data_IF_919351396346
#
_entry.id   IF_919351396346
#
_cell.length_a   1.000
_cell.length_b   1.000
_cell.length_c   1.000
_cell.angle_alpha   90.00
_cell.angle_beta   90.00
_cell.angle_gamma   90.00
#
_symmetry.space_group_name_H-M   'P 1'
#
loop_
_entity.id
_entity.type
_entity.pdbx_description
1 polymer ?
#
# COMPACT_ATOMS: atom_id res chain seq x y z
N UNK A 1 -13.01 16.05 -8.81
CA UNK A 1 -11.40 15.31 -7.87
C UNK A 1 -10.25 16.74 -8.06
N UNK A 2 -9.86 17.35 -9.15
CA UNK A 2 -8.86 18.23 -9.16
C UNK A 2 -9.14 19.41 -8.45
N UNK A 3 -10.14 20.24 -8.34
CA UNK A 3 -10.38 21.07 -7.49
C UNK A 3 -10.21 21.07 -6.11
N UNK A 4 -10.80 19.71 -5.74
CA UNK A 4 -11.01 19.26 -4.14
C UNK A 4 -9.40 19.05 -3.91
N UNK A 5 -8.74 18.11 -4.54
CA UNK A 5 -7.17 18.10 -4.48
C UNK A 5 -6.35 19.29 -4.01
N UNK A 6 -6.78 20.44 -4.90
CA UNK A 6 -5.88 21.80 -4.63
C UNK A 6 -6.37 22.31 -3.34
N UNK A 7 -7.51 21.91 -2.41
CA UNK A 7 -7.63 22.08 -1.62
C UNK A 7 -7.10 21.51 -0.21
N UNK A 8 -7.18 20.13 -0.54
CA UNK A 8 -6.38 19.01 0.05
C UNK A 8 -4.92 19.56 0.33
N UNK A 9 -4.44 19.92 -0.98
CA UNK A 9 -3.10 20.07 -0.77
C UNK A 9 -2.54 21.46 0.42
N UNK A 10 -3.43 22.27 0.09
CA UNK A 10 -3.57 23.60 1.19
C UNK A 10 -3.71 23.14 2.36
N UNK A 11 -5.07 22.38 2.57
CA UNK A 11 -5.02 21.99 4.22
C UNK A 11 -3.96 21.34 5.00
N UNK A 12 -3.31 20.15 3.85
CA UNK A 12 -2.45 19.12 4.85
C UNK A 12 -0.95 19.54 4.59
N UNK A 13 -0.64 20.55 4.27
CA UNK A 13 1.08 21.24 4.65
C UNK A 13 1.11 21.02 6.30
N UNK A 14 2.45 20.85 6.54
CA UNK A 14 2.81 21.01 8.24
C UNK A 14 2.96 22.15 8.52
N UNK A 15 2.90 22.82 8.15
CA UNK A 15 2.63 24.41 8.54
C UNK A 15 1.18 24.87 9.20
N UNK A 16 0.38 24.25 8.86
CA UNK A 16 -0.85 23.71 9.67
C UNK A 16 -1.42 22.74 10.04
N UNK A 17 -0.95 22.40 10.58
CA UNK A 17 -0.66 21.08 11.65
C UNK A 17 -0.05 21.59 13.31
N UNK A 18 -0.92 21.07 13.98
CA UNK A 18 -0.55 20.66 15.39
C UNK A 18 -0.60 19.06 15.78
N UNK A 19 0.69 19.11 16.08
CA UNK A 19 1.12 18.30 16.99
C UNK A 19 0.38 17.55 18.49
N UNK A 20 -1.19 16.55 18.17
CA UNK A 20 -1.54 16.22 19.51
C UNK A 20 -0.44 14.99 20.59
N UNK A 21 0.06 14.90 20.93
CA UNK A 21 1.04 14.68 21.91
C UNK A 21 0.11 13.44 22.69
N UNK A 22 -0.91 13.38 22.91
CA UNK A 22 -1.70 12.52 23.63
C UNK A 22 -2.14 11.25 22.93
N UNK A 23 -2.24 11.77 21.43
CA UNK A 23 -3.22 11.01 20.24
C UNK A 23 -1.66 10.23 19.55
N UNK A 24 -0.76 11.00 19.42
CA UNK A 24 0.04 11.08 18.78
C UNK A 24 0.27 11.10 16.76
N UNK A 25 -0.92 12.12 16.90
CA UNK A 25 -1.41 12.37 15.64
C UNK A 25 -1.30 13.86 15.18
N UNK A 26 -1.40 14.26 14.25
CA UNK A 26 -1.38 16.06 13.47
C UNK A 26 -2.49 15.73 13.10
N UNK A 27 -2.94 17.03 13.60
CA UNK A 27 -4.67 17.85 13.37
C UNK A 27 -4.22 18.88 12.79
N UNK A 28 -5.25 19.36 11.68
CA UNK A 28 -4.99 20.45 10.86
C UNK A 28 -6.63 21.78 10.88
N UNK A 29 -5.53 22.65 11.41
CA UNK A 29 -6.48 23.85 11.22
C UNK A 29 -7.21 24.29 9.77
N UNK A 30 -8.72 24.46 10.47
CA UNK A 30 -9.37 24.86 9.71
C UNK A 30 -9.42 26.29 9.16
N UNK A 31 -9.08 27.40 9.47
CA UNK A 31 -8.10 28.27 9.43
C UNK A 31 -7.29 28.99 8.07
N UNK A 32 -6.30 27.24 7.73
CA UNK A 32 -5.73 27.60 6.81
C UNK A 32 -6.71 27.61 5.28
N UNK A 33 -8.23 27.65 5.18
CA UNK A 33 -8.90 27.36 4.40
C UNK A 33 -10.26 28.59 4.10
N UNK A 34 -10.36 28.91 2.99
CA UNK A 34 -11.28 30.00 3.05
C UNK A 34 -12.63 29.94 2.87
N UNK A 35 -13.51 29.96 3.71
CA UNK A 35 -14.98 29.82 3.07
C UNK A 35 -15.49 29.02 2.47
N UNK A 36 -15.71 28.85 1.40
CA UNK A 36 -15.69 28.64 0.12
C UNK A 36 -14.64 27.71 -0.22
N UNK A 37 -13.57 27.25 0.20
CA UNK A 37 -13.18 25.96 0.42
C UNK A 37 -13.35 25.29 1.21
N UNK A 38 -14.09 25.30 2.35
CA UNK A 38 -14.51 24.87 3.62
C UNK A 38 -15.86 24.26 2.83
N UNK A 39 -16.64 24.62 2.23
CA UNK A 39 -17.92 24.72 1.47
C UNK A 39 -17.84 23.34 0.35
N UNK A 40 -16.56 23.81 -0.21
CA UNK A 40 -16.76 22.74 -1.41
C UNK A 40 -16.46 21.74 -0.79
N UNK A 41 -15.66 21.31 0.84
CA UNK A 41 -14.84 20.18 1.62
C UNK A 41 -16.40 19.64 2.12
N UNK A 42 -17.20 20.67 2.28
CA UNK A 42 -18.37 19.94 3.23
C UNK A 42 -19.55 19.25 2.02
N UNK A 43 -19.33 19.74 0.76
CA UNK A 43 -20.46 18.67 -0.33
C UNK A 43 -19.86 17.21 -0.68
N UNK A 44 -18.68 17.62 -0.33
CA UNK A 44 -18.28 16.11 -0.49
C UNK A 44 -18.22 15.25 1.14
N UNK A 45 -18.68 15.89 1.92
CA UNK A 45 -18.81 15.41 3.57
C UNK A 45 -17.39 14.63 3.97
N UNK A 46 -16.44 15.60 3.58
CA UNK A 46 -15.13 16.02 4.00
C UNK A 46 -14.41 16.10 5.26
N UNK A 47 -14.51 15.38 6.29
CA UNK A 47 -13.74 16.13 7.43
C UNK A 47 -12.27 16.04 7.65
N UNK A 48 -11.86 17.37 8.31
CA UNK A 48 -10.66 17.48 8.24
C UNK A 48 -9.50 16.85 8.79
N UNK A 49 -10.26 16.52 10.27
CA UNK A 49 -9.74 15.36 11.06
C UNK A 49 -10.62 14.23 11.71
N UNK A 50 -10.90 13.43 10.23
CA UNK A 50 -11.27 12.22 10.85
C UNK A 50 -10.69 10.89 11.83
N UNK A 51 -10.22 10.86 13.46
CA UNK A 51 -9.38 10.23 13.66
C UNK A 51 -9.71 8.55 14.39
N UNK A 52 -9.29 7.75 13.71
CA UNK A 52 -9.89 6.26 13.44
C UNK A 52 -9.09 5.32 15.11
N UNK A 53 -9.65 5.21 16.11
CA UNK A 53 -9.13 4.71 17.02
C UNK A 53 -8.44 3.23 17.08
N UNK A 54 -7.88 2.45 17.52
CA UNK A 54 -7.65 1.03 17.59
C UNK A 54 -7.14 1.24 18.56
N UNK A 55 -7.95 0.07 19.54
CA UNK A 55 -7.71 0.68 21.25
C UNK A 55 -6.12 -1.21 21.78
N UNK A 56 -6.48 -1.96 20.34
CA UNK A 56 -5.15 -3.04 20.75
C UNK A 56 -4.97 -3.79 19.52
N UNK A 57 -4.05 -4.47 19.21
CA UNK A 57 -4.19 -5.86 18.40
C UNK A 57 -4.95 -6.51 18.07
N UNK A 58 -5.68 -6.83 18.73
CA UNK A 58 -7.20 -8.10 18.77
C UNK A 58 -8.35 -6.71 17.90
N UNK A 59 -8.21 -5.34 18.32
CA UNK A 59 -9.34 -4.25 17.72
C UNK A 59 -9.21 -4.16 16.21
N UNK A 60 -7.77 -4.38 15.81
CA UNK A 60 -7.55 -3.62 14.44
C UNK A 60 -7.75 -5.18 13.83
N UNK A 61 -7.38 -6.58 14.08
CA UNK A 61 -7.86 -7.54 13.33
C UNK A 61 -9.22 -7.61 13.07
N UNK A 62 -10.37 -7.11 14.31
CA UNK A 62 -11.30 -7.46 14.17
C UNK A 62 -12.18 -6.83 13.39
N UNK A 63 -11.81 -5.37 13.17
CA UNK A 63 -11.64 -4.28 12.35
C UNK A 63 -11.66 -4.52 10.79
N UNK A 64 -10.57 -5.26 10.73
CA UNK A 64 -9.98 -5.31 9.02
C UNK A 64 -11.02 -6.88 8.56
N UNK A 65 -11.19 -8.04 9.60
CA UNK A 65 -11.89 -8.60 8.95
C UNK A 65 -13.83 -8.65 9.00
N UNK A 66 -14.01 -7.62 9.88
CA UNK A 66 -15.67 -7.22 9.61
C UNK A 66 -15.66 -7.30 8.25
N UNK A 67 -14.75 -6.13 7.56
CA UNK A 67 -14.75 -6.44 5.41
C UNK A 67 -15.00 -7.84 4.91
N UNK A 68 -14.80 -8.64 5.43
CA UNK A 68 -14.83 -9.50 4.84
C UNK A 68 -16.11 -9.89 3.91
N UNK A 69 -17.31 -9.45 4.94
CA UNK A 69 -18.58 -9.43 4.41
C UNK A 69 -19.14 -8.75 3.84
N UNK A 70 -18.16 -8.21 3.21
CA UNK A 70 -18.50 -6.73 2.45
C UNK A 70 -18.55 -7.00 0.90
N UNK A 71 -19.51 -7.49 -0.11
CA UNK A 71 -19.80 -8.15 -1.00
C UNK A 71 -18.93 -6.99 -2.40
N UNK A 72 -18.69 -5.91 -2.09
CA UNK A 72 -18.74 -5.03 -2.98
C UNK A 72 -16.82 -5.00 -3.01
N UNK A 73 -16.00 -5.71 -1.89
CA UNK A 73 -14.28 -6.04 -1.92
C UNK A 73 -14.74 -7.14 -3.08
N UNK A 74 -14.38 -7.51 -4.37
CA UNK A 74 -13.90 -8.53 -4.73
C UNK A 74 -12.84 -8.66 -5.08
N UNK A 75 -12.29 -9.68 -5.27
CA UNK A 75 -10.98 -9.50 -6.12
C UNK A 75 -10.83 -8.59 -7.05
N UNK A 76 -11.67 -9.42 -7.99
CA UNK A 76 -11.50 -8.11 -9.71
C UNK A 76 -11.44 -6.94 -9.19
N UNK A 77 -12.22 -6.29 -8.42
CA UNK A 77 -12.40 -4.73 -8.21
C UNK A 77 -10.96 -4.57 -7.42
N UNK A 78 -10.80 -5.55 -6.72
CA UNK A 78 -9.35 -4.89 -5.81
C UNK A 78 -7.95 -4.61 -6.80
N UNK A 79 -8.05 -6.03 -7.96
CA UNK A 79 -6.95 -5.94 -8.91
C UNK A 79 -7.45 -4.66 -10.17
N UNK A 80 -8.75 -4.22 -10.26
CA UNK A 80 -8.54 -3.13 -11.47
C UNK A 80 -8.26 -2.09 -10.87
N UNK A 81 -8.50 -2.07 -9.60
CA UNK A 81 -8.68 -0.61 -8.78
C UNK A 81 -6.83 -0.60 -8.93
N UNK A 82 -5.89 -1.34 -8.78
CA UNK A 82 -4.96 -1.58 -8.64
C UNK A 82 -3.89 -0.88 -9.30
N UNK A 83 -4.48 -1.78 -10.71
CA UNK A 83 -4.12 -1.61 -12.01
C UNK A 83 -4.60 -0.13 -12.69
N UNK A 84 -5.88 0.73 -12.38
CA UNK A 84 -5.61 2.08 -12.39
C UNK A 84 -4.80 2.43 -11.39
N UNK A 85 -4.60 2.57 -10.40
CA UNK A 85 -3.78 3.13 -9.33
C UNK A 85 -2.07 2.71 -9.81
N UNK A 86 -1.81 1.85 -10.15
CA UNK A 86 -0.37 1.87 -11.16
C UNK A 86 -0.36 2.51 -12.24
N UNK A 87 -1.35 2.79 -13.25
CA UNK A 87 -1.61 3.15 -14.53
C UNK A 87 -1.63 4.39 -14.30
N UNK A 88 -1.90 5.01 -13.54
CA UNK A 88 -2.15 6.51 -13.17
C UNK A 88 -3.72 7.16 -12.83
N UNK A 89 -4.73 6.81 -13.64
CA UNK A 89 -6.16 7.09 -13.66
C UNK A 89 -6.79 7.01 -12.22
N UNK A 90 -6.03 6.52 -11.49
CA UNK A 90 -6.81 6.09 -10.16
C UNK A 90 -5.74 6.13 -8.77
N UNK A 91 -4.77 6.91 -8.84
CA UNK A 91 -3.03 7.52 -7.93
C UNK A 91 -3.72 6.29 -6.34
N UNK A 92 -5.10 6.36 -5.92
CA UNK A 92 -4.68 5.96 -5.04
C UNK A 92 -4.73 4.52 -4.64
N UNK A 93 -5.41 3.89 -5.82
CA UNK A 93 -5.57 2.53 -6.35
C UNK A 93 -4.18 1.44 -5.95
N UNK A 94 -2.56 2.52 -6.12
CA UNK A 94 -1.36 2.08 -5.69
C UNK A 94 -1.65 0.79 -4.46
N UNK A 95 -2.07 0.93 -2.73
CA UNK A 95 -2.25 0.66 -1.85
C UNK A 95 -3.04 -0.32 -1.72
N UNK A 96 -4.39 -0.98 -2.69
CA UNK A 96 -4.92 -1.87 -2.74
C UNK A 96 -5.10 -3.14 -3.10
N UNK A 97 -4.09 -3.73 -3.99
CA UNK A 97 -3.96 -4.88 -3.89
C UNK A 97 -3.27 -5.73 -2.20
N UNK A 98 -1.98 -4.76 -1.97
CA UNK A 98 -1.17 -5.39 -0.61
C UNK A 98 -2.69 -5.26 0.60
N UNK A 99 -3.37 -4.42 0.85
CA UNK A 99 -4.34 -4.29 1.92
C UNK A 99 -5.90 -5.38 1.35
N UNK A 100 -5.85 -5.52 -0.10
CA UNK A 100 -6.53 -7.39 -0.28
C UNK A 100 -6.20 -8.40 0.11
N UNK A 101 -4.42 -8.61 -0.15
CA UNK A 101 -3.99 -9.80 0.30
C UNK A 101 -3.94 -10.18 2.07
N UNK A 102 -3.82 -8.95 2.41
CA UNK A 102 -3.96 -8.94 3.70
C UNK A 102 -5.72 -8.96 4.29
N UNK A 103 -7.05 -8.69 4.16
CA UNK A 103 -8.05 -9.12 4.02
C UNK A 103 -8.54 -10.37 3.83
N UNK A 104 -7.83 -11.46 2.67
CA UNK A 104 -8.39 -12.35 2.21
C UNK A 104 -7.61 -13.36 2.77
N UNK A 105 -6.24 -12.88 3.18
CA UNK A 105 -5.90 -14.12 3.49
C UNK A 105 -4.98 -14.20 5.44
N UNK A 106 -5.09 -13.21 5.75
CA UNK A 106 -4.04 -12.59 7.34
C UNK A 106 -5.34 -13.48 8.16
N UNK A 107 -5.17 -14.49 8.98
CA UNK A 107 -5.62 -15.20 9.70
C UNK A 107 -6.19 -14.11 11.34
N UNK A 108 -6.91 -14.93 12.02
CA UNK A 108 -7.55 -14.27 13.59
C UNK A 108 -6.44 -15.02 14.16
N UNK A 109 -5.36 -14.09 14.34
CA UNK A 109 -4.55 -14.39 15.71
C UNK A 109 -3.37 -13.52 17.20
N UNK A 110 -3.79 -14.49 17.85
CA UNK A 110 -3.04 -13.35 18.94
C UNK A 110 -1.98 -12.54 18.88
N UNK A 111 -1.45 -11.63 19.35
CA UNK A 111 -0.13 -10.57 19.05
C UNK A 111 1.09 -11.51 19.61
N UNK A 112 1.72 -12.05 18.83
CA UNK A 112 3.28 -12.73 19.29
C UNK A 112 4.43 -11.48 18.69
N UNK A 113 5.10 -11.05 19.95
CA UNK A 113 6.63 -10.35 19.52
C UNK A 113 6.99 -11.23 19.63
N UNK A 114 8.13 -11.87 19.01
CA UNK A 114 9.61 -12.08 19.24
C UNK A 114 10.57 -11.40 19.16
N UNK A 115 11.81 -11.65 20.25
CA UNK A 115 12.90 -11.02 20.09
C UNK A 115 13.77 -10.39 19.15
N UNK A 116 13.72 -10.74 18.00
CA UNK A 116 13.95 -10.43 16.30
C UNK A 116 13.21 -9.33 15.94
N UNK A 117 12.01 -8.96 16.68
CA UNK A 117 11.31 -7.38 16.03
C UNK A 117 10.20 -7.25 17.09
N UNK A 118 10.11 -5.88 17.13
CA UNK A 118 9.65 -5.25 18.07
C UNK A 118 7.99 -5.06 17.61
N UNK A 119 7.65 -5.87 17.14
CA UNK A 119 5.84 -6.27 16.44
C UNK A 119 5.45 -7.47 16.30
N UNK A 120 4.34 -7.73 15.91
CA UNK A 120 3.78 -8.78 15.65
C UNK A 120 4.76 -9.82 14.84
N UNK A 121 4.60 -10.79 15.04
CA UNK A 121 5.18 -11.58 13.74
C UNK A 121 4.27 -12.17 13.00
N UNK A 122 3.09 -11.93 13.03
CA UNK A 122 2.40 -12.88 12.16
C UNK A 122 1.88 -11.56 10.84
N UNK A 123 1.51 -10.23 11.30
CA UNK A 123 1.08 -9.22 10.43
C UNK A 123 2.11 -7.57 10.87
N UNK A 124 2.92 -7.67 11.34
CA UNK A 124 3.87 -6.59 11.75
C UNK A 124 3.23 -5.40 12.60
N UNK A 125 1.72 -5.25 12.83
CA UNK A 125 1.35 -4.73 14.01
C UNK A 125 1.79 -4.67 15.05
N UNK A 126 1.11 -3.44 16.30
CA UNK A 126 1.92 -3.73 17.58
C UNK A 126 0.45 -3.57 18.52
N UNK A 127 0.89 -4.15 19.63
CA UNK A 127 -0.06 -4.34 20.68
C UNK A 127 -0.63 -3.10 21.52
N UNK A 128 -0.89 -2.18 20.99
CA UNK A 128 -0.81 -1.07 21.72
C UNK A 128 -2.14 0.19 20.85
N UNK A 129 -2.94 1.02 21.74
CA UNK A 129 -3.57 2.45 21.35
C UNK A 129 -2.97 2.65 20.48
N UNK A 130 -3.63 2.46 19.03
CA UNK A 130 -3.25 3.38 17.51
C UNK A 130 -4.15 4.84 17.40
N UNK A 131 -3.93 5.85 17.04
CA UNK A 131 -5.02 6.94 16.44
C UNK A 131 -4.45 6.96 15.40
N UNK A 132 -5.16 7.17 14.56
CA UNK A 132 -4.98 7.40 12.98
C UNK A 132 -5.26 8.72 12.59
N UNK A 133 -4.72 9.71 12.02
CA UNK A 133 -5.67 10.71 11.02
C UNK A 133 -6.11 10.22 9.83
N UNK A 134 -6.97 9.57 9.62
CA UNK A 134 -7.91 9.18 8.39
C UNK A 134 -7.82 10.03 7.78
N UNK A 135 -8.63 11.08 7.82
CA UNK A 135 -8.73 12.21 6.89
C UNK A 135 -7.08 12.53 6.12
N UNK A 136 -5.99 12.58 7.03
CA UNK A 136 -4.82 13.10 6.52
C UNK A 136 -4.33 11.25 5.76
N UNK A 137 -4.38 10.49 6.00
CA UNK A 137 -4.30 8.96 5.20
C UNK A 137 -5.18 9.24 4.08
N UNK A 138 -6.25 9.24 3.83
CA UNK A 138 -7.21 9.32 2.95
C UNK A 138 -6.69 10.36 2.03
N UNK A 139 -6.07 11.51 2.33
CA UNK A 139 -5.56 12.20 1.29
C UNK A 139 -4.30 12.17 0.62
N UNK A 140 -3.29 11.48 1.43
CA UNK A 140 -2.24 10.54 0.93
C UNK A 140 -2.45 9.73 -0.05
N UNK A 141 -3.58 8.87 -0.05
CA UNK A 141 -3.77 7.80 -1.42
C UNK A 141 -4.04 8.66 -2.45
N UNK A 142 -5.06 10.03 -2.39
CA UNK A 142 -5.39 10.71 -3.39
C UNK A 142 -4.15 11.24 -4.05
N UNK A 143 -3.30 11.51 -3.36
CA UNK A 143 -1.78 12.28 -3.99
C UNK A 143 -1.20 11.23 -4.44
N UNK A 144 -1.43 9.57 -4.20
CA UNK A 144 -0.39 8.60 -5.05
C UNK A 144 0.57 8.17 -4.05
N UNK A 145 0.57 7.96 -2.66
CA UNK A 145 1.15 7.39 -1.98
C UNK A 145 0.88 5.87 -2.00
N UNK A 146 1.48 5.09 -1.71
CA UNK A 146 1.83 3.70 -1.67
C UNK A 146 1.89 3.26 -0.04
N UNK A 147 1.33 2.62 0.80
CA UNK A 147 1.10 1.89 1.91
C UNK A 147 0.71 0.63 1.68
N UNK A 148 1.49 0.04 2.01
CA UNK A 148 1.48 -1.70 1.89
C UNK A 148 1.69 -2.45 3.40
N UNK A 149 2.40 -2.13 4.73
CA UNK A 149 2.58 -2.50 5.88
C UNK A 149 1.66 -3.08 6.83
N UNK A 150 1.00 -1.99 7.21
CA UNK A 150 -0.07 -2.32 8.30
C UNK A 150 -1.29 -2.52 8.18
N UNK A 151 -2.35 -3.92 8.79
CA UNK A 151 -3.49 -3.99 8.96
C UNK A 151 -4.46 -2.82 9.12
N UNK A 152 -3.99 -2.11 10.13
CA UNK A 152 -4.98 -0.71 10.18
C UNK A 152 -5.23 -0.09 9.03
N UNK A 153 -3.80 0.11 8.40
CA UNK A 153 -4.07 0.61 7.22
C UNK A 153 -4.43 0.67 6.11
N UNK A 154 -4.72 -1.51 5.77
CA UNK A 154 -5.55 -2.02 4.83
C UNK A 154 -7.25 -1.60 5.06
N UNK A 155 -7.50 -1.79 6.37
CA UNK A 155 -8.59 -1.45 6.16
C UNK A 155 -9.44 -0.25 6.30
N UNK A 156 -8.56 0.68 6.60
CA UNK A 156 -8.60 2.00 6.71
C UNK A 156 -8.80 2.34 4.99
N UNK A 157 -8.27 1.87 4.41
CA UNK A 157 -8.15 1.81 2.54
C UNK A 157 -9.16 1.23 2.26
N UNK A 158 -9.64 -0.38 2.56
CA UNK A 158 -10.42 -0.85 2.33
C UNK A 158 -11.91 -0.57 2.78
N UNK A 159 -12.04 0.18 4.00
CA UNK A 159 -13.33 0.78 4.28
C UNK A 159 -13.39 1.78 3.02
N UNK A 160 -12.78 2.30 2.42
CA UNK A 160 -13.11 3.68 1.72
C UNK A 160 -13.36 2.91 0.62
N UNK A 161 -12.87 2.05 0.03
CA UNK A 161 -13.01 1.37 -1.22
C UNK A 161 -14.27 0.62 -0.94
N UNK A 162 -14.69 0.65 0.08
CA UNK A 162 -16.03 -0.12 -0.29
C UNK A 162 -17.66 0.86 -0.72
N UNK A 163 -17.12 2.20 -0.33
CA UNK A 163 -17.85 3.13 -0.02
C UNK A 163 -18.35 4.41 -1.15
N UNK A 164 -17.50 3.95 -2.50
CA UNK A 164 -16.89 4.69 -3.44
C UNK A 164 -17.55 3.67 -4.95
N UNK A 165 -17.44 4.16 -5.91
CA UNK A 165 -17.82 3.64 -7.03
C UNK A 165 -16.92 2.76 -7.30
N UNK A 166 -17.22 1.29 -7.82
CA UNK A 166 -16.06 0.58 -9.02
C UNK A 166 -14.35 1.20 -9.89
N UNK A 167 -13.84 1.06 -9.81
CA UNK A 167 -12.88 1.33 -10.72
C UNK A 167 -12.92 0.82 -11.70
N UNK A 168 -12.85 1.03 -13.27
CA UNK A 168 -12.46 0.70 -14.44
C UNK A 168 -11.42 1.04 -14.96
N UNK A 169 -10.59 0.25 -15.18
CA UNK A 169 -8.96 0.36 -15.85
C UNK A 169 -8.65 0.62 -16.80
N UNK A 170 -8.78 2.13 -17.39
CA UNK A 170 -8.08 2.73 -18.80
C UNK A 170 -7.10 1.42 -19.91
N UNK A 171 -6.93 1.44 -20.73
CA UNK A 171 -6.30 0.83 -21.33
C UNK A 171 -4.69 1.14 -21.48
N UNK A 172 -4.98 2.85 -21.40
CA UNK A 172 -3.45 3.01 -20.64
C UNK A 172 -3.09 2.55 -19.55
N UNK A 173 -3.61 2.21 -18.30
CA UNK A 173 -3.36 1.83 -17.12
C UNK A 173 -2.69 0.62 -17.12
N UNK A 174 -3.77 -0.40 -18.09
CA UNK A 174 -3.23 -1.55 -18.55
C UNK A 174 -1.91 -1.54 -19.55
N UNK A 175 -1.79 -0.46 -20.58
CA UNK A 175 -0.76 -0.47 -21.06
C UNK A 175 0.68 -0.14 -20.11
N UNK A 176 0.63 1.20 -19.12
CA UNK A 176 1.55 1.13 -18.32
C UNK A 176 2.11 0.11 -17.37
N UNK A 177 0.89 -0.98 -16.99
CA UNK A 177 1.35 -1.82 -16.27
C UNK A 177 1.87 -3.18 -17.05
N UNK A 178 1.43 -3.01 -17.63
CA UNK A 178 2.54 -4.62 -19.32
C UNK A 178 3.72 -4.17 -19.40
N UNK A 179 3.93 -2.13 -19.40
CA UNK A 179 5.39 -2.18 -19.65
C UNK A 179 6.01 -2.08 -17.97
N UNK A 180 5.23 -2.53 -17.08
CA UNK A 180 6.23 -2.49 -16.18
C UNK A 180 6.43 -4.02 -15.53
N UNK A 181 5.61 -4.88 -16.36
CA UNK A 181 6.12 -5.96 -15.94
C UNK A 181 7.06 -6.68 -17.25
N UNK A 182 6.97 -5.85 -18.36
CA UNK A 182 8.25 -5.89 -19.25
C UNK A 182 9.64 -5.66 -18.54
N UNK A 183 9.35 -4.22 -17.79
CA UNK A 183 11.02 -3.90 -17.21
C UNK A 183 11.42 -4.89 -16.25
N UNK A 184 10.44 -5.70 -15.47
CA UNK A 184 10.98 -6.66 -14.42
C UNK A 184 11.69 -7.73 -15.73
N UNK A 185 10.80 -8.40 -16.33
CA UNK A 185 10.81 -9.39 -17.40
C UNK A 185 11.81 -9.61 -18.28
N UNK A 186 12.15 -8.47 -18.52
CA UNK A 186 13.95 -7.88 -19.52
C UNK A 186 15.16 -7.52 -18.52
N UNK A 187 14.58 -7.30 -17.20
CA UNK A 187 15.82 -7.52 -16.45
C UNK A 187 17.21 -8.01 -16.52
N UNK A 188 18.55 -7.38 -16.60
CA UNK A 188 19.65 -8.35 -16.52
C UNK A 188 19.36 -8.94 -15.47
N UNK A 189 20.73 -10.29 -15.92
CA UNK A 189 20.37 -11.43 -14.71
C UNK A 189 21.19 -10.85 -12.98
N UNK A 190 21.89 -9.75 -13.58
CA UNK A 190 22.19 -9.25 -12.25
C UNK A 190 21.99 -7.79 -11.80
N UNK A 191 20.87 -7.42 -12.21
CA UNK A 191 20.44 -6.55 -11.45
C UNK A 191 19.82 -6.94 -10.30
N UNK A 192 19.61 -5.83 -8.86
CA UNK A 192 19.48 -5.59 -8.20
C UNK A 192 17.93 -4.95 -7.41
N UNK A 193 17.37 -5.43 -6.64
CA UNK A 193 16.40 -3.83 -6.79
C UNK A 193 16.69 -2.97 -6.80
N UNK A 194 17.82 -2.39 -6.35
CA UNK A 194 17.71 -0.94 -6.32
C UNK A 194 18.56 -0.28 -7.73
N UNK A 195 19.06 -0.85 -8.00
CA UNK A 195 19.27 -0.95 -9.55
C UNK A 195 18.00 -0.75 -10.78
N UNK A 196 17.21 -1.41 -10.31
CA UNK A 196 15.89 -1.59 -10.93
C UNK A 196 14.76 -0.32 -10.38
N UNK A 197 15.06 -0.08 -9.38
CA UNK A 197 13.86 1.25 -8.80
C UNK A 197 14.84 2.32 -9.57
N UNK A 198 16.02 2.46 -9.83
CA UNK A 198 16.77 3.95 -10.16
C UNK A 198 16.22 3.83 -11.94
N UNK A 199 16.01 2.59 -12.34
CA UNK A 199 15.81 2.55 -14.21
C UNK A 199 14.52 2.63 -14.14
N UNK A 200 13.48 2.06 -13.31
CA UNK A 200 12.08 2.57 -13.32
C UNK A 200 11.43 4.03 -12.71
N UNK A 201 12.57 4.71 -12.45
CA UNK A 201 12.49 5.91 -11.99
C UNK A 201 12.92 6.82 -13.11
N UNK A 202 14.15 6.44 -13.83
CA UNK A 202 14.60 7.01 -15.42
C UNK A 202 13.55 6.32 -16.12
N UNK A 203 12.90 5.81 -16.30
CA UNK A 203 11.88 5.48 -17.36
C UNK A 203 10.79 6.52 -17.49
N UNK A 204 10.70 6.70 -15.99
CA UNK A 204 9.15 7.70 -15.74
C UNK A 204 7.83 7.12 -16.04
N UNK A 205 7.96 5.76 -16.18
CA UNK A 205 6.93 4.91 -16.48
C UNK A 205 5.63 5.26 -15.60
N UNK A 206 6.14 5.19 -14.55
CA UNK A 206 5.25 5.46 -13.13
C UNK A 206 5.25 6.90 -12.62
N UNK A 207 4.15 7.72 -11.84
CA UNK A 207 4.08 8.74 -11.37
C UNK A 207 4.56 8.43 -9.67
N UNK A 208 5.35 9.88 -9.46
CA UNK A 208 5.10 9.04 -7.60
C UNK A 208 7.21 9.26 -7.43
N UNK A 209 7.15 9.45 -6.26
CA UNK A 209 8.64 9.09 -6.23
C UNK A 209 9.16 8.05 -5.53
N UNK A 210 10.54 7.85 -5.41
CA UNK A 210 11.32 6.13 -5.15
C UNK A 210 10.22 5.37 -4.17
N UNK A 211 9.44 6.31 -2.85
CA UNK A 211 8.94 5.40 -2.26
C UNK A 211 7.35 4.58 -2.80
N UNK A 212 6.44 5.40 -3.45
CA UNK A 212 5.79 5.23 -4.46
C UNK A 212 5.96 3.69 -5.52
N UNK A 213 6.77 4.12 -6.01
CA UNK A 213 7.10 3.35 -6.89
C UNK A 213 7.56 1.47 -6.04
N UNK A 214 8.10 2.12 -5.29
CA UNK A 214 8.42 0.59 -4.26
C UNK A 214 7.55 -0.10 -3.70
N UNK A 215 6.53 0.58 -2.95
CA UNK A 215 5.36 0.18 -2.36
C UNK A 215 4.35 -0.64 -3.42
N UNK A 216 4.51 0.13 -4.76
CA UNK A 216 3.89 -0.39 -5.68
C UNK A 216 5.22 -2.25 -6.36
N UNK A 217 6.15 -2.04 -6.21
CA UNK A 217 6.67 -3.43 -6.50
C UNK A 217 6.80 -4.46 -5.20
N UNK A 218 6.65 -3.83 -4.08
CA UNK A 218 6.47 -5.17 -2.55
C UNK A 218 5.37 -4.89 -2.84
N UNK A 219 3.75 -4.62 -3.06
CA UNK A 219 2.65 -5.29 -3.30
C UNK A 219 2.71 -6.23 -4.20
N UNK A 220 3.34 -6.48 -5.29
CA UNK A 220 3.64 -7.28 -6.39
C UNK A 220 4.24 -8.59 -6.19
N UNK A 221 5.79 -8.40 -4.99
CA UNK A 221 6.59 -9.31 -4.44
C UNK A 221 5.97 -9.81 -2.85
N UNK A 222 5.09 -9.38 -2.64
CA UNK A 222 4.03 -9.88 -1.77
C UNK A 222 3.02 -10.88 -1.63
N UNK A 223 2.28 -10.79 -3.60
CA UNK A 223 1.33 -12.09 -4.00
C UNK A 223 2.34 -12.64 -4.98
N UNK A 224 3.83 -12.75 -4.50
CA UNK A 224 5.08 -13.53 -5.82
C UNK A 224 4.57 -13.30 -7.32
N UNK A 225 4.40 -11.96 -7.40
CA UNK A 225 4.59 -12.09 -9.31
C UNK A 225 5.73 -11.58 -9.51
N UNK A 226 6.30 -10.63 -8.21
CA UNK A 226 7.81 -10.43 -8.35
C UNK A 226 8.46 -11.46 -7.29
N UNK A 227 8.83 -12.68 -7.63
CA UNK A 227 9.60 -14.06 -6.85
C UNK A 227 11.18 -13.11 -6.00
N UNK A 228 11.26 -13.93 -4.74
CA UNK A 228 12.16 -13.56 -4.30
C UNK A 228 12.97 -14.94 -4.21
N UNK A 229 14.25 -14.83 -3.84
CA UNK A 229 15.68 -15.90 -3.92
C UNK A 229 14.94 -16.90 -2.09
N UNK A 230 13.82 -16.67 -0.97
CA UNK A 230 14.06 -17.08 -0.04
C UNK A 230 12.78 -17.92 0.55
N UNK A 231 11.82 -17.22 -0.13
CA UNK A 231 10.41 -17.31 0.11
C UNK A 231 9.12 -17.78 -0.78
N UNK A 232 8.72 -18.49 -1.45
CA UNK A 232 7.61 -18.46 -2.09
C UNK A 232 5.93 -17.72 -1.07
N UNK A 233 6.05 -16.67 -2.28
CA UNK A 233 4.25 -15.78 -1.64
C UNK A 233 3.77 -16.58 -3.17
N UNK A 234 2.13 -16.18 -2.38
CA UNK A 234 0.98 -15.82 -3.48
C UNK A 234 0.09 -15.10 -3.02
N UNK A 235 -0.99 -14.77 -4.24
CA UNK A 235 -2.28 -13.99 -3.51
C UNK A 235 -2.97 -14.81 -3.10
N UNK A 236 -2.91 -15.83 -2.58
CA UNK A 236 -3.81 -16.45 -2.24
C UNK A 236 -3.83 -17.13 -0.52
N UNK A 237 -2.05 -17.48 -0.30
CA UNK A 237 -1.57 -17.51 0.90
C UNK A 237 -1.28 -16.18 1.80
N UNK A 238 -1.42 -16.59 3.30
CA UNK A 238 -0.53 -15.98 3.63
C UNK A 238 0.55 -16.31 4.66
N UNK A 239 1.77 -15.71 4.77
CA UNK A 239 2.97 -16.11 5.16
C UNK A 239 3.28 -14.95 6.38
N UNK A 240 3.54 -15.27 7.25
CA UNK A 240 4.05 -14.38 8.72
C UNK A 240 4.89 -13.45 8.40
N UNK A 241 4.78 -12.23 8.46
CA UNK A 241 5.15 -11.15 8.17
C UNK A 241 6.91 -11.47 8.76
N UNK A 242 7.46 -12.39 10.07
CA UNK A 242 8.47 -11.99 10.73
C UNK A 242 9.08 -13.16 10.00
N UNK A 243 8.55 -14.29 9.29
CA UNK A 243 9.27 -15.22 8.38
C UNK A 243 9.85 -14.88 7.46
N UNK A 244 9.06 -13.55 6.61
CA UNK A 244 9.31 -12.93 5.65
C UNK A 244 10.64 -11.90 5.71
N UNK A 245 10.41 -11.53 7.26
CA UNK A 245 11.55 -10.53 7.54
C UNK A 245 12.81 -10.74 8.11
N UNK A 246 12.63 -12.06 8.19
CA UNK A 246 13.63 -12.93 8.54
C UNK A 246 15.43 -13.34 7.64
N UNK A 247 14.75 -13.02 6.29
CA UNK A 247 15.36 -13.75 5.10
C UNK A 247 16.20 -12.56 5.00
N UNK A 248 15.78 -11.55 6.26
CA UNK A 248 16.77 -10.38 5.41
C UNK A 248 18.48 -10.96 6.06
N UNK A 249 18.35 -11.50 6.68
CA UNK A 249 19.84 -11.82 7.24
C UNK A 249 20.64 -13.16 6.21
N UNK A 250 20.23 -13.25 5.09
CA UNK A 250 20.64 -14.28 4.55
C UNK A 250 20.95 -13.02 3.22
N UNK A 251 20.71 -11.84 3.28
CA UNK A 251 20.81 -11.15 1.96
C UNK A 251 22.04 -10.55 2.14
N UNK A 252 23.02 -10.37 1.14
CA UNK A 252 24.29 -9.87 1.58
C UNK A 252 25.10 -8.21 1.71
N UNK A 253 23.68 -7.35 0.81
CA UNK A 253 23.41 -5.93 1.23
C UNK A 253 22.89 -5.58 1.94
N UNK A 254 21.91 -5.83 3.16
CA UNK A 254 20.95 -5.26 4.07
C UNK A 254 21.52 -5.35 5.75
N UNK A 255 23.14 -5.55 6.06
CA UNK A 255 23.70 -5.13 7.01
C UNK A 255 23.51 -3.30 7.29
N UNK A 256 22.56 -3.23 7.61
CA UNK A 256 22.64 -1.55 8.12
C UNK A 256 22.43 -0.65 6.59
N UNK A 257 22.54 -0.68 5.73
CA UNK A 257 22.84 0.26 4.35
C UNK A 257 22.13 0.13 3.46
N UNK A 258 20.94 -0.51 3.54
CA UNK A 258 19.84 -0.19 2.69
C UNK A 258 18.58 -0.34 3.55
N UNK A 259 17.54 1.05 2.90
CA UNK A 259 16.15 1.03 3.24
C UNK A 259 14.98 0.16 2.86
N UNK A 260 15.65 -0.86 2.23
CA UNK A 260 15.43 -2.01 1.39
C UNK A 260 15.04 -3.14 2.06
N UNK A 261 13.53 -3.58 2.76
CA UNK A 261 12.45 -4.75 3.04
C UNK A 261 12.21 -5.87 2.11
N UNK A 262 12.55 -7.45 2.46
CA UNK A 262 11.92 -7.82 2.51
C UNK A 262 10.21 -8.18 1.98
N UNK A 263 9.59 -8.13 0.76
CA UNK A 263 9.87 -9.42 0.21
C UNK A 263 10.64 -8.93 -1.21
N UNK A 264 10.44 -7.79 -1.43
CA UNK A 264 11.45 -7.35 -2.77
C UNK A 264 12.93 -7.10 -2.41
N UNK A 265 13.75 -6.67 -1.40
CA UNK A 265 14.90 -7.05 -1.84
C UNK A 265 15.35 -8.38 -1.62
N UNK A 266 14.52 -9.71 -1.61
CA UNK A 266 15.12 -10.83 -2.12
C UNK A 266 15.05 -10.65 -3.62
N UNK A 267 14.64 -9.81 -4.23
CA UNK A 267 14.47 -10.01 -5.61
C UNK A 267 15.62 -10.07 -6.54
N UNK A 268 16.21 -10.78 -7.45
CA UNK A 268 17.38 -10.46 -8.63
C UNK A 268 16.55 -10.54 -9.99
N UNK A 269 17.76 -9.93 -11.12
CA UNK A 269 17.21 -9.57 -12.19
C UNK A 269 17.09 -11.08 -12.75
N UNK A 270 18.04 -12.70 -12.52
CA UNK A 270 17.89 -13.62 -12.97
C UNK A 270 16.42 -14.39 -12.60
N UNK A 271 15.56 -14.13 -11.61
CA UNK A 271 14.23 -14.18 -11.26
C UNK A 271 13.59 -13.81 -12.23
N UNK A 272 13.52 -12.80 -12.58
CA UNK A 272 12.36 -12.62 -13.43
C UNK A 272 11.14 -11.79 -12.66
N UNK A 273 9.98 -12.35 -13.44
CA UNK A 273 8.81 -12.37 -12.69
C UNK A 273 8.48 -13.78 -13.32
N UNK A 274 7.15 -13.92 -12.19
CA UNK A 274 6.71 -15.23 -12.01
C UNK A 274 5.77 -15.52 -13.45
N UNK A 275 5.47 -15.38 -14.48
CA UNK A 275 4.53 -16.04 -15.84
C UNK A 275 3.27 -16.20 -15.32
N UNK A 276 3.66 -17.09 -14.74
CA UNK A 276 2.40 -18.42 -14.48
C UNK A 276 1.14 -17.39 -13.46
N UNK A 277 1.59 -16.83 -12.48
CA UNK A 277 1.18 -15.94 -11.33
C UNK A 277 0.45 -14.76 -12.12
N UNK A 278 1.41 -14.00 -13.19
CA UNK A 278 0.90 -12.86 -13.99
C UNK A 278 -0.10 -13.16 -14.54
N UNK A 279 -0.06 -14.76 -15.03
CA UNK A 279 -0.89 -14.71 -16.26
C UNK A 279 -2.22 -15.48 -14.94
N UNK A 280 -2.49 -15.95 -14.56
CA UNK A 280 -3.57 -16.14 -13.28
C UNK A 280 -3.99 -15.33 -12.47
N UNK A 281 -3.34 -14.03 -12.19
CA UNK A 281 -3.66 -12.93 -11.31
C UNK A 281 -4.48 -11.58 -12.70
N UNK A 282 -3.33 -11.69 -13.24
CA UNK A 282 -3.80 -10.56 -14.22
C UNK A 282 -3.84 -10.20 -15.61
N UNK A 283 -4.58 -11.87 -15.99
CA UNK A 283 -4.53 -12.06 -17.40
C UNK A 283 -5.57 -11.47 -18.01
N UNK A 284 -6.30 -10.54 -17.35
CA UNK A 284 -7.43 -9.90 -18.11
C UNK A 284 -7.34 -8.54 -18.68
N UNK A 285 -5.39 -8.07 -18.04
CA UNK A 285 -5.08 -7.19 -18.15
C UNK A 285 -4.07 -6.77 -19.28
N UNK A 286 -3.54 -8.09 -19.91
CA UNK A 286 -2.10 -8.50 -20.68
C UNK A 286 -2.77 -8.13 -22.21
#
# INVERSE_FOLDING_TARGET
MQKVMRILRKLYKHENSQYDGQREVSLYKADALSIKELDALSQIDWQLNAIECFGSHVEIMDKLQSLKENTSLTRQRCLDTFIAGVGGSYLRGRSVLSAFHKLHNLPLHDYQEKPQLACCWVCSDHDKTKHINDSYFQYCLYYGNSYTSNASYAYLNLKHLATVEPVIPTDNDKAVFNQLLDLLRFAPENETPGRFEKRLTESKLISGNKYTQRGILDSLALIGVIPNQFVPLSLDNWTDFGDIASEENKLNNTKGRSDMEMPWAGWKGILKIDEEKVAEYFGSYL
#
